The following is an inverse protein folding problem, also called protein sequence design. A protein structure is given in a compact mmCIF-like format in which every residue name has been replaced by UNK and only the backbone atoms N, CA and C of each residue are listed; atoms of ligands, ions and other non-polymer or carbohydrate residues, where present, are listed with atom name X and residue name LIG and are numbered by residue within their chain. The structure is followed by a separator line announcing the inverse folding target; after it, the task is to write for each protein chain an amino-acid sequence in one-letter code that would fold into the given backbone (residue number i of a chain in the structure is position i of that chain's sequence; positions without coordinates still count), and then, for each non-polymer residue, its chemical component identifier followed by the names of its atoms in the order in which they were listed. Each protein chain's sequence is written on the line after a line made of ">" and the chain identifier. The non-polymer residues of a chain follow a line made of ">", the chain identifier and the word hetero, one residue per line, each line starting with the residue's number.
data_IF_858028350077
#
_entry.id   IF_858028350077
#
_cell.length_a   1.000
_cell.length_b   1.000
_cell.length_c   1.000
_cell.angle_alpha   90.00
_cell.angle_beta   90.00
_cell.angle_gamma   90.00
#
_symmetry.space_group_name_H-M   'P 1'
#
loop_
_entity.id
_entity.type
_entity.pdbx_description
1 polymer ?
#
# COMPACT_ATOMS: atom_id res chain seq x y z
N UNK A 1 -21.07 5.67 9.24
CA UNK A 1 -19.87 4.82 8.84
C UNK A 1 -18.62 6.13 8.01
N UNK A 2 -17.52 6.24 8.73
CA UNK A 2 -16.62 6.69 8.71
C UNK A 2 -15.93 7.53 7.32
N UNK A 3 -17.10 7.20 6.28
CA UNK A 3 -16.46 7.29 4.69
C UNK A 3 -15.38 8.17 4.44
N UNK A 4 -15.48 9.36 5.06
CA UNK A 4 -14.95 11.01 4.92
C UNK A 4 -13.51 10.65 5.08
N UNK A 5 -13.50 10.01 6.35
CA UNK A 5 -11.91 9.76 6.81
C UNK A 5 -11.44 8.84 6.01
N UNK A 6 -11.73 7.67 5.58
CA UNK A 6 -11.11 7.05 4.80
C UNK A 6 -10.83 7.85 3.35
N UNK A 7 -11.69 8.54 3.09
CA UNK A 7 -11.52 9.51 1.52
C UNK A 7 -10.35 10.04 1.46
N UNK A 8 -10.13 11.05 2.64
CA UNK A 8 -8.83 11.48 3.18
C UNK A 8 -7.57 10.89 3.85
N UNK A 9 -7.69 10.03 4.01
CA UNK A 9 -6.59 8.54 3.87
C UNK A 9 -5.94 8.45 2.97
N UNK A 10 -6.82 7.97 1.46
CA UNK A 10 -6.45 7.58 0.54
C UNK A 10 -6.07 9.41 -0.50
N UNK A 11 -6.70 10.21 -0.27
CA UNK A 11 -5.83 11.20 -0.84
C UNK A 11 -4.73 11.80 -0.17
N UNK A 12 -4.27 11.44 0.85
CA UNK A 12 -3.30 12.01 1.73
C UNK A 12 -2.10 10.71 1.02
N UNK A 13 -2.13 9.56 1.14
CA UNK A 13 -1.68 8.31 0.66
C UNK A 13 -1.61 8.47 -0.98
N UNK A 14 -2.01 9.11 -2.32
CA UNK A 14 -1.82 8.81 -3.32
C UNK A 14 -1.27 10.53 -3.54
N UNK A 15 -1.20 11.50 -2.92
CA UNK A 15 -0.76 12.83 -3.31
C UNK A 15 1.00 12.11 -3.50
N UNK A 16 1.47 12.58 -4.54
CA UNK A 16 2.50 12.93 -4.97
C UNK A 16 3.87 13.92 -4.07
N UNK A 17 3.08 14.82 -3.60
CA UNK A 17 3.19 15.77 -3.07
C UNK A 17 2.52 16.18 -1.69
N UNK A 18 2.72 15.41 -0.53
CA UNK A 18 1.98 15.73 0.48
C UNK A 18 2.46 17.21 1.58
N UNK A 19 0.99 17.99 1.39
CA UNK A 19 1.56 19.28 1.83
C UNK A 19 1.67 18.91 3.56
N UNK A 20 2.24 19.59 4.34
CA UNK A 20 2.34 19.71 5.86
C UNK A 20 0.72 19.29 6.44
N UNK A 21 0.13 20.14 6.17
CA UNK A 21 -1.63 20.33 6.32
C UNK A 21 -1.99 19.14 6.06
N UNK A 22 -2.19 18.48 4.47
CA UNK A 22 -2.62 16.89 4.51
C UNK A 22 -1.83 16.06 5.03
N UNK A 23 -0.22 15.97 5.38
CA UNK A 23 0.11 15.18 6.49
C UNK A 23 -0.18 14.56 7.26
N UNK A 24 -0.49 15.56 8.26
CA UNK A 24 -1.11 15.91 9.97
C UNK A 24 -2.99 15.80 9.43
N UNK A 25 -3.75 15.48 8.82
CA UNK A 25 -5.20 15.03 8.23
C UNK A 25 -4.63 13.68 8.12
N UNK A 26 -3.88 12.80 7.67
CA UNK A 26 -3.61 11.85 7.26
C UNK A 26 -3.55 10.71 8.66
N UNK A 27 -2.80 11.59 9.53
CA UNK A 27 -2.16 11.04 10.87
C UNK A 27 -3.26 11.14 11.68
N UNK A 28 -4.14 12.12 11.14
CA UNK A 28 -4.98 12.25 12.20
C UNK A 28 -6.30 11.03 11.84
N UNK A 29 -6.72 11.60 10.79
CA UNK A 29 -8.10 10.11 10.22
C UNK A 29 -7.27 8.96 10.64
N UNK A 30 -5.71 8.09 10.22
CA UNK A 30 -5.45 7.14 10.69
C UNK A 30 -5.61 7.18 11.68
N UNK A 31 -5.28 7.53 12.64
CA UNK A 31 -5.57 7.83 14.37
C UNK A 31 -7.38 7.43 14.44
N UNK A 32 -8.01 7.87 14.11
CA UNK A 32 -9.39 7.77 14.01
C UNK A 32 -10.13 6.75 13.55
N UNK A 33 -9.74 6.63 12.52
CA UNK A 33 -9.96 4.98 12.48
C UNK A 33 -9.25 4.00 12.70
N UNK A 34 -8.30 3.85 13.21
CA UNK A 34 -7.78 2.73 14.10
C UNK A 34 -8.34 2.81 15.57
N UNK A 35 -8.47 3.83 16.05
CA UNK A 35 -9.73 3.90 16.98
C UNK A 35 -11.11 3.48 16.92
N UNK A 36 -11.67 3.99 16.24
CA UNK A 36 -13.23 4.40 16.25
C UNK A 36 -13.84 2.95 15.14
N UNK A 37 -13.36 2.54 14.27
CA UNK A 37 -13.56 1.43 13.47
C UNK A 37 -12.05 0.47 12.96
N UNK A 38 -11.81 0.16 14.27
CA UNK A 38 -10.76 -0.55 14.12
C UNK A 38 -10.51 -1.93 13.10
N UNK A 39 -11.51 -2.62 12.94
CA UNK A 39 -11.77 -4.07 12.34
C UNK A 39 -11.78 -3.65 10.70
N UNK A 40 -12.63 -2.81 10.44
CA UNK A 40 -13.03 -1.98 9.01
C UNK A 40 -11.63 -1.39 9.02
N UNK A 41 -11.11 -0.47 9.88
CA UNK A 41 -9.57 -0.16 9.12
C UNK A 41 -8.26 -0.99 8.80
N UNK A 42 -8.32 -2.54 9.82
CA UNK A 42 -7.21 -3.43 8.95
C UNK A 42 -8.00 -4.06 8.19
N UNK A 43 -9.11 -4.26 8.19
CA UNK A 43 -9.55 -4.88 6.49
C UNK A 43 -9.07 -4.00 5.25
N UNK A 44 -9.25 -2.66 5.75
CA UNK A 44 -9.00 -1.92 4.17
C UNK A 44 -7.58 -1.84 4.31
N UNK A 45 -6.50 -2.03 5.14
CA UNK A 45 -5.08 -1.81 5.33
C UNK A 45 -4.57 -3.31 4.47
N UNK A 46 -5.52 -4.25 5.22
CA UNK A 46 -4.82 -5.43 4.76
C UNK A 46 -5.41 -5.84 2.38
N UNK A 47 -6.39 -5.57 2.54
CA UNK A 47 -7.18 -5.25 0.91
C UNK A 47 -5.75 -4.03 0.51
N UNK A 48 -5.95 -3.41 0.42
CA UNK A 48 -5.22 -1.89 -0.11
C UNK A 48 -3.64 -2.84 -0.56
N UNK A 49 -3.40 -3.09 0.67
CA UNK A 49 -1.65 -3.51 0.39
C UNK A 49 -1.65 -5.05 -0.37
N UNK A 50 -2.46 -5.67 0.12
CA UNK A 50 -2.64 -7.20 -0.63
C UNK A 50 -3.01 -7.16 -2.07
N UNK A 51 -3.73 -6.34 -2.57
CA UNK A 51 -3.85 -6.24 -4.20
C UNK A 51 -3.16 -5.30 -4.91
N UNK A 52 -2.09 -4.08 -3.93
CA UNK A 52 -1.07 -3.31 -4.88
C UNK A 52 -0.32 -4.49 -4.75
N UNK A 53 0.18 -5.22 -3.85
CA UNK A 53 1.44 -6.35 -4.21
C UNK A 53 1.00 -7.45 -4.95
N UNK A 54 -0.05 -7.86 -4.85
CA UNK A 54 -0.64 -9.18 -5.84
C UNK A 54 -0.49 -9.10 -7.23
N UNK A 55 -0.76 -7.69 -7.58
CA UNK A 55 -0.76 -7.35 -9.12
C UNK A 55 0.96 -6.55 -9.60
N UNK A 56 1.80 -6.24 -8.68
CA UNK A 56 3.27 -6.60 -9.01
C UNK A 56 3.93 -7.22 -9.89
N UNK A 57 4.59 -6.88 -11.07
CA UNK A 57 5.46 -8.07 -11.59
C UNK A 57 5.85 -9.09 -11.03
N UNK A 58 6.12 -10.64 -11.63
CA UNK A 58 6.60 -11.43 -11.72
C UNK A 58 8.22 -12.10 -11.52
N UNK A 59 8.92 -11.28 -11.83
CA UNK A 59 10.34 -10.52 -11.75
C UNK A 59 10.47 -9.73 -10.39
N UNK A 60 9.30 -9.20 -9.69
CA UNK A 60 9.83 -8.89 -8.46
C UNK A 60 10.29 -9.53 -6.96
N UNK A 61 11.39 -9.40 -7.56
CA UNK A 61 12.72 -10.11 -6.38
C UNK A 61 11.94 -10.56 -4.94
N UNK A 62 11.18 -9.51 -4.35
CA UNK A 62 10.59 -9.54 -3.23
C UNK A 62 9.32 -10.47 -2.96
N UNK A 63 8.85 -11.72 -3.92
CA UNK A 63 8.13 -12.03 -4.17
C UNK A 63 8.56 -13.61 -3.40
N UNK A 64 10.35 -13.65 -3.65
CA UNK A 64 10.59 -14.72 -3.26
C UNK A 64 11.43 -14.69 -1.78
N UNK A 65 11.08 -13.76 -1.14
CA UNK A 65 12.07 -13.22 -0.54
C UNK A 65 11.06 -13.90 1.08
N UNK A 66 12.27 -14.41 1.88
CA UNK A 66 11.79 -15.26 3.27
C UNK A 66 12.43 -14.80 4.18
N UNK A 67 11.97 -14.27 5.32
CA UNK A 67 12.99 -13.44 6.25
C UNK A 67 13.17 -14.89 7.52
N UNK A 68 13.51 -16.01 6.97
CA UNK A 68 14.30 -17.10 7.30
C UNK A 68 15.49 -16.86 7.14
N UNK A 69 16.09 -15.71 6.42
CA UNK A 69 17.32 -15.62 6.07
C UNK A 69 18.36 -14.88 7.02
N UNK A 70 17.17 -14.43 8.35
CA UNK A 70 17.67 -13.16 9.49
C UNK A 70 18.28 -12.19 9.08
N UNK A 71 17.90 -11.76 7.93
CA UNK A 71 18.75 -10.39 7.47
C UNK A 71 17.30 -9.55 8.03
N UNK A 72 17.88 -8.25 8.41
CA UNK A 72 16.40 -7.09 8.58
C UNK A 72 15.80 -6.70 7.28
N UNK A 73 14.54 -6.27 7.07
CA UNK A 73 14.13 -5.72 6.21
C UNK A 73 14.40 -4.50 6.04
N UNK A 74 15.45 -3.78 5.11
CA UNK A 74 15.73 -2.72 4.84
C UNK A 74 15.56 -2.22 3.87
N UNK A 75 15.60 -0.56 3.46
CA UNK A 75 15.68 0.04 2.22
C UNK A 75 16.99 -0.30 1.48
N UNK A 76 18.13 -0.28 2.40
CA UNK A 76 19.56 -0.57 1.56
C UNK A 76 19.77 -1.75 1.44
N UNK A 77 19.49 -2.94 2.14
CA UNK A 77 19.26 -4.07 1.44
C UNK A 77 18.82 -4.53 0.28
N UNK A 78 17.45 -4.16 0.65
CA UNK A 78 15.94 -4.91 -0.37
C UNK A 78 16.19 -3.44 -1.47
N UNK A 79 16.01 -2.55 -1.16
CA UNK A 79 15.76 -1.50 -2.45
C UNK A 79 17.45 -1.03 -3.33
N UNK A 80 18.19 -1.49 -2.77
CA UNK A 80 19.59 -0.76 -3.24
C UNK A 80 19.44 -1.91 -5.22
N UNK A 81 18.96 -2.79 -5.17
CA UNK A 81 18.34 -3.74 -6.36
C UNK A 81 17.60 -2.76 -7.25
N UNK A 82 16.66 -1.82 -6.72
CA UNK A 82 15.35 -1.38 -7.23
C UNK A 82 15.74 0.38 -8.08
N UNK A 83 16.88 0.67 -7.44
CA UNK A 83 17.66 2.34 -8.08
C UNK A 83 17.28 1.72 -9.81
N UNK A 84 17.03 3.05 -10.22
CA UNK A 84 17.74 3.59 -11.84
C UNK A 84 19.12 3.88 -11.48
N UNK A 85 20.28 3.56 -11.88
CA UNK A 85 21.76 3.25 -11.17
C UNK A 85 22.10 5.02 -11.67
N UNK A 86 21.45 5.66 -11.21
CA UNK A 86 21.42 7.19 -11.28
C UNK A 86 22.99 7.71 -10.10
N UNK A 87 23.07 7.40 -9.28
CA UNK A 87 24.16 7.38 -8.31
C UNK A 87 23.06 8.39 -7.17
N UNK A 88 22.06 8.69 -6.94
CA UNK A 88 21.60 9.50 -5.75
C UNK A 88 21.32 8.85 -4.50
N UNK A 89 22.43 9.41 -3.47
CA UNK A 89 21.60 7.92 -1.84
C UNK A 89 20.08 8.09 -2.16
N UNK A 90 19.87 7.50 -0.95
CA UNK A 90 18.37 7.39 -0.61
C UNK A 90 17.93 8.31 0.13
N UNK A 91 18.99 8.90 0.79
CA UNK A 91 18.42 10.23 1.62
C UNK A 91 18.07 11.46 0.62
N UNK A 92 18.85 11.18 -0.37
CA UNK A 92 18.11 12.72 -1.26
C UNK A 92 17.19 12.57 -2.31
N UNK A 93 17.13 11.05 -2.22
CA UNK A 93 15.06 10.92 -2.98
C UNK A 93 14.15 11.20 -2.29
N UNK A 94 13.06 11.91 -2.37
CA UNK A 94 12.10 12.44 -1.48
C UNK A 94 11.47 11.19 -0.84
N UNK A 95 10.95 10.29 -2.10
CA UNK A 95 10.14 8.78 -1.75
C UNK A 95 10.81 7.60 -1.23
N UNK A 96 12.36 7.94 -1.47
CA UNK A 96 13.09 6.35 -0.60
C UNK A 96 13.35 7.03 1.08
N UNK A 97 13.84 8.27 1.26
CA UNK A 97 13.69 8.47 2.80
C UNK A 97 12.74 8.69 3.54
N UNK A 98 11.60 8.57 2.56
CA UNK A 98 10.38 8.09 3.73
C UNK A 98 10.58 6.69 4.18
N UNK A 99 10.78 5.43 4.17
CA UNK A 99 11.40 4.65 4.16
C UNK A 99 12.56 4.49 5.18
N UNK A 100 13.57 6.07 5.00
CA UNK A 100 15.08 5.56 5.58
C UNK A 100 14.95 4.86 7.16
N UNK A 101 14.58 3.67 6.99
CA UNK A 101 14.26 2.84 8.75
C UNK A 101 14.28 1.03 8.16
N UNK A 102 14.82 0.46 9.18
CA UNK A 102 14.33 -0.71 9.17
C UNK A 102 13.29 -0.52 9.28
N UNK A 103 12.43 -1.67 8.69
CA UNK A 103 11.09 -2.34 9.13
C UNK A 103 11.55 -3.29 10.33
N UNK A 104 10.67 -3.31 11.31
CA UNK A 104 10.39 -4.22 12.82
C UNK A 104 10.11 -5.24 11.92
N UNK A 105 10.48 -6.44 12.78
CA UNK A 105 9.88 -7.81 12.13
C UNK A 105 8.63 -8.19 12.30
N UNK A 106 8.07 -7.42 13.12
CA UNK A 106 6.15 -7.60 13.07
C UNK A 106 5.90 -7.21 11.94
N UNK A 107 6.06 -5.93 11.41
CA UNK A 107 5.89 -5.44 10.19
C UNK A 107 6.37 -6.17 8.85
N UNK A 108 7.50 -6.18 9.05
CA UNK A 108 7.72 -7.16 7.87
C UNK A 108 7.01 -8.22 7.66
N UNK A 109 6.73 -9.32 9.08
CA UNK A 109 5.87 -10.61 8.88
C UNK A 109 4.66 -10.02 8.12
N UNK A 110 4.02 -8.93 8.46
CA UNK A 110 2.77 -8.62 7.91
C UNK A 110 2.57 -8.31 6.25
N UNK A 111 3.54 -7.38 5.97
CA UNK A 111 4.01 -6.83 4.63
C UNK A 111 3.99 -7.74 3.81
N UNK A 112 5.15 -9.37 4.27
CA UNK A 112 5.22 -10.49 3.49
C UNK A 112 4.19 -11.46 3.00
N UNK A 113 3.18 -11.52 4.34
CA UNK A 113 2.30 -12.46 4.30
C UNK A 113 0.94 -11.56 3.47
N UNK A 114 1.02 -10.28 3.28
CA UNK A 114 -0.24 -9.42 2.03
C UNK A 114 0.48 -9.69 1.20
N UNK A 115 1.33 -10.81 0.93
CA UNK A 115 1.48 -10.87 -0.88
C UNK A 115 0.99 -12.31 -0.96
N UNK A 116 0.79 -12.82 -0.03
CA UNK A 116 -0.33 -14.19 -0.17
C UNK A 116 -1.47 -14.59 0.33
N UNK A 117 -1.65 -13.60 1.59
CA UNK A 117 -3.38 -14.03 2.06
C UNK A 117 -3.64 -12.73 2.84
N UNK A 118 -4.71 -12.13 2.23
CA UNK A 118 -5.66 -11.28 2.79
C UNK A 118 -6.30 -11.57 4.10
N UNK A 119 -6.30 -12.87 3.84
CA UNK A 119 -7.05 -12.79 5.17
C UNK A 119 -6.05 -13.40 6.50
N UNK A 120 -4.91 -13.46 6.35
CA UNK A 120 -4.33 -14.00 7.58
C UNK A 120 -3.43 -12.30 7.78
N UNK A 121 -3.24 -11.54 6.55
CA UNK A 121 -2.87 -10.03 6.56
C UNK A 121 -3.83 -9.02 7.34
N UNK A 122 -4.87 -9.37 7.65
CA UNK A 122 -6.13 -8.83 8.13
C UNK A 122 -6.04 -9.41 9.53
N UNK A 123 -6.18 -10.94 9.90
CA UNK A 123 -5.95 -11.21 10.90
C UNK A 123 -4.85 -10.73 12.57
N UNK A 124 -3.75 -10.75 11.45
CA UNK A 124 -2.28 -10.26 12.12
C UNK A 124 -2.52 -8.66 12.52
N UNK A 125 -3.44 -7.28 11.08
CA UNK A 125 -3.31 -6.48 11.79
C UNK A 125 -4.67 -6.35 12.97
N UNK A 126 -5.54 -7.09 12.81
CA UNK A 126 -7.10 -6.36 13.84
C UNK A 126 -6.10 -6.91 15.24
N UNK A 127 -5.18 -7.86 15.10
CA UNK A 127 -4.14 -8.29 16.14
C UNK A 127 -3.30 -7.28 17.15
N UNK A 128 -3.56 -6.18 16.68
CA UNK A 128 -2.68 -4.98 16.84
C UNK A 128 -3.80 -3.74 17.77
N UNK A 129 -3.24 -3.67 18.63
CA UNK A 129 -3.87 -2.56 19.61
C UNK A 129 -4.25 -1.51 18.63
N UNK A 130 -4.90 0.05 18.77
CA UNK A 130 -5.38 0.83 18.23
C UNK A 130 -3.89 1.68 17.75
N UNK A 131 -3.50 2.05 18.71
CA UNK A 131 -1.95 2.83 18.20
C UNK A 131 -0.62 2.06 17.61
N UNK A 132 -0.86 0.62 17.72
CA UNK A 132 0.05 -0.01 16.92
C UNK A 132 -0.43 -0.61 15.58
N UNK A 133 -1.89 -0.30 15.50
CA UNK A 133 -2.31 -0.51 14.22
C UNK A 133 -2.43 0.83 13.49
N UNK A 134 -2.43 2.24 13.88
CA UNK A 134 -2.25 3.46 14.03
C UNK A 134 -0.71 3.90 13.24
N UNK A 135 0.49 3.39 13.90
CA UNK A 135 1.41 3.54 13.82
C UNK A 135 2.55 2.54 12.10
N UNK A 136 1.47 1.03 12.11
CA UNK A 136 1.55 0.55 11.33
C UNK A 136 0.80 0.29 10.08
N UNK A 137 -0.16 0.98 10.22
CA UNK A 137 -0.67 1.23 8.83
C UNK A 137 -0.23 1.58 7.39
N UNK A 138 0.41 3.42 8.09
CA UNK A 138 0.70 3.88 6.38
C UNK A 138 2.30 3.74 6.27
N UNK A 139 2.92 3.25 7.05
CA UNK A 139 4.10 2.30 6.78
C UNK A 139 3.91 1.12 6.06
N UNK A 140 2.89 0.08 6.22
CA UNK A 140 3.12 -1.30 5.85
C UNK A 140 2.37 -0.70 4.32
N UNK A 141 1.39 0.12 4.13
CA UNK A 141 0.65 0.34 3.01
C UNK A 141 1.91 1.79 2.14
N UNK A 142 2.51 2.25 2.58
CA UNK A 142 3.98 3.03 1.79
C UNK A 142 5.09 2.14 1.10
N UNK A 143 5.51 1.13 2.05
CA UNK A 143 6.45 0.23 1.67
C UNK A 143 5.51 -0.80 -0.09
N UNK A 144 4.23 -1.15 -0.03
CA UNK A 144 3.86 -1.69 -0.78
C UNK A 144 3.27 -1.11 -2.03
N UNK A 145 3.40 0.77 -2.17
CA UNK A 145 3.63 1.78 -2.96
C UNK A 145 5.01 1.88 -3.63
N UNK A 146 5.73 2.42 -3.08
CA UNK A 146 7.23 2.48 -3.55
C UNK A 146 7.63 1.27 -3.94
N UNK A 147 7.40 -0.25 -3.97
CA UNK A 147 7.51 -1.38 -4.57
C UNK A 147 6.90 -1.18 -5.95
N UNK A 148 5.24 -0.71 -5.92
CA UNK A 148 5.01 -0.29 -7.11
C UNK A 148 5.38 0.58 -8.02
N UNK A 149 5.69 1.76 -7.63
CA UNK A 149 6.29 2.93 -8.20
C UNK A 149 7.02 2.59 -8.85
N UNK A 150 8.27 1.77 -8.44
CA UNK A 150 9.90 1.53 -8.93
C UNK A 150 9.15 0.20 -10.01
N UNK A 151 8.49 -0.38 -10.36
CA UNK A 151 8.53 -1.47 -11.52
C UNK A 151 8.00 -0.52 -12.61
N UNK A 152 6.36 0.20 -12.00
CA UNK A 152 5.34 0.66 -12.83
C UNK A 152 5.12 2.59 -13.26
N UNK A 153 5.95 2.53 -12.28
CA UNK A 153 5.98 4.20 -12.53
C UNK A 153 5.41 5.10 -11.25
N UNK A 154 5.22 6.86 -11.76
CA UNK A 154 5.03 7.60 -10.53
C UNK A 154 3.51 7.84 -10.86
N UNK A 155 2.78 7.31 -12.16
CA UNK A 155 1.67 7.74 -12.70
C UNK A 155 0.76 6.96 -12.68
N UNK A 156 0.40 6.42 -11.65
CA UNK A 156 -0.11 4.99 -11.51
C UNK A 156 -1.87 5.10 -11.04
N UNK A 157 -2.99 5.14 -11.93
CA UNK A 157 -3.71 5.12 -11.82
C UNK A 157 -4.41 4.16 -10.73
N UNK A 158 -4.31 2.93 -11.22
CA UNK A 158 -4.48 1.69 -10.29
C UNK A 158 -4.38 1.62 -8.99
N UNK A 159 -3.42 2.90 -8.23
CA UNK A 159 -3.42 2.87 -6.69
C UNK A 159 -4.67 3.79 -5.88
N UNK A 160 -5.34 4.71 -7.01
CA UNK A 160 -6.52 5.66 -6.39
C UNK A 160 -7.61 4.61 -6.19
N UNK A 161 -8.13 3.90 -7.98
CA UNK A 161 -9.04 3.04 -7.91
C UNK A 161 -8.78 2.30 -6.77
N UNK A 162 -7.84 1.32 -6.78
CA UNK A 162 -7.61 0.22 -5.70
C UNK A 162 -8.23 0.80 -4.44
N UNK A 163 -7.16 1.56 -3.72
CA UNK A 163 -8.25 2.91 -2.45
C UNK A 163 -9.09 2.83 -2.73
N UNK A 164 -10.03 3.48 -3.63
CA UNK A 164 -11.59 3.52 -2.93
C UNK A 164 -12.10 2.47 -3.51
N UNK A 165 -11.78 2.11 -3.92
CA UNK A 165 -13.12 0.45 -3.93
C UNK A 165 -12.77 -0.28 -2.71
N UNK A 166 -11.69 -0.55 -1.34
CA UNK A 166 -11.38 -0.67 -0.68
C UNK A 166 -12.03 -0.47 0.42
N UNK A 167 -12.90 1.40 0.09
CA UNK A 167 -13.28 1.93 1.49
C UNK A 167 -14.74 1.12 1.44
N UNK A 168 -15.22 0.33 0.38
CA UNK A 168 -17.03 -0.12 0.28
C UNK A 168 -16.23 -1.73 0.38
N UNK A 169 -15.19 -2.36 -0.01
CA UNK A 169 -14.78 -3.72 0.37
C UNK A 169 -14.61 -3.74 1.80
N UNK A 170 -14.23 -2.89 2.59
CA UNK A 170 -13.86 -3.19 3.43
C UNK A 170 -14.45 -3.26 4.30
N UNK A 171 -15.63 -3.04 4.33
CA UNK A 171 -16.77 -2.90 5.19
C UNK A 171 -17.83 -4.04 5.05
N UNK A 172 -17.80 -4.55 3.49
CA UNK A 172 -18.39 -5.66 3.12
C UNK A 172 -17.69 -6.91 3.89
N UNK A 173 -16.20 -6.76 4.05
CA UNK A 173 -15.29 -7.94 4.31
C UNK A 173 -15.60 -8.39 5.94
N UNK A 174 -15.69 -6.81 6.73
CA UNK A 174 -15.59 -7.57 8.15
C UNK A 174 -17.25 -8.04 8.49
N UNK A 175 -17.92 -7.99 7.40
CA UNK A 175 -19.64 -8.26 7.42
C UNK A 175 -19.93 -9.41 7.00
N UNK A 176 -18.77 -10.25 6.71
CA UNK A 176 -18.60 -11.71 5.98
C UNK A 176 -19.06 -11.60 4.28
N UNK A 177 -19.44 -10.49 3.73
CA UNK A 177 -20.06 -10.26 2.89
C UNK A 177 -19.29 -10.43 1.26
N UNK A 178 -19.66 -10.32 0.56
CA UNK A 178 -19.46 -11.03 -1.08
C UNK A 178 -18.23 -9.70 -1.49
N UNK A 179 -17.34 -9.05 -0.66
CA UNK A 179 -16.10 -8.27 -0.87
C UNK A 179 -15.38 -9.29 -2.53
N UNK A 180 -15.72 -10.59 -2.42
CA UNK A 180 -14.49 -10.81 -3.75
C UNK A 180 -15.35 -10.49 -5.14
N UNK A 181 -16.91 -10.29 -4.98
CA UNK A 181 -17.19 -10.07 -6.29
C UNK A 181 -17.10 -8.85 -6.92
N UNK A 182 -16.93 -7.81 -6.00
CA UNK A 182 -16.93 -6.19 -5.97
C UNK A 182 -15.33 -6.36 -6.41
N UNK A 183 -14.18 -7.42 -5.74
CA UNK A 183 -12.73 -7.48 -6.70
C UNK A 183 -13.41 -8.15 -8.03
N UNK A 184 -13.40 -9.22 -8.27
CA UNK A 184 -13.77 -9.75 -10.15
C UNK A 184 -14.49 -8.38 -10.84
N UNK A 185 -15.54 -7.68 -10.57
CA UNK A 185 -15.87 -6.80 -11.16
C UNK A 185 -14.79 -5.78 -11.69
N UNK A 186 -14.24 -5.65 -10.34
CA UNK A 186 -13.68 -4.10 -10.39
C UNK A 186 -12.14 -4.58 -11.27
N UNK A 187 -11.18 -5.82 -11.60
CA UNK A 187 -10.56 -6.29 -12.29
C UNK A 187 -11.15 -6.08 -14.07
N UNK A 188 -12.33 -7.21 -14.28
CA UNK A 188 -13.02 -6.77 -15.36
C UNK A 188 -13.08 -5.30 -15.74
N UNK A 189 -13.52 -4.55 -14.99
CA UNK A 189 -13.28 -3.26 -15.57
C UNK A 189 -12.23 -2.46 -16.31
N UNK A 190 -11.19 -2.92 -15.14
CA UNK A 190 -9.41 -2.45 -15.26
C UNK A 190 -9.02 -3.21 -16.87
N UNK A 191 -9.67 -4.42 -17.19
CA UNK A 191 -9.14 -5.21 -18.59
C UNK A 191 -9.61 -4.45 -19.48
N UNK A 192 -10.90 -3.81 -19.54
CA UNK A 192 -11.52 -3.04 -20.36
C UNK A 192 -10.90 -1.71 -21.18
N UNK A 193 -10.50 -1.11 -19.91
CA UNK A 193 -9.66 0.12 -20.10
C UNK A 193 -8.56 -0.10 -21.10
N UNK A 194 -8.97 0.70 -22.44
CA UNK A 194 -7.62 0.53 -23.90
C UNK A 194 -6.36 0.56 -23.41
N UNK A 195 -5.14 -0.10 -23.56
CA UNK A 195 -3.96 -0.38 -23.53
C UNK A 195 -3.12 0.97 -24.20
N UNK A 196 -4.18 1.66 -25.00
CA UNK A 196 -3.78 2.82 -25.95
C UNK A 196 -3.62 4.19 -24.52
N UNK A 197 -4.39 4.11 -23.53
CA UNK A 197 -4.42 5.03 -22.18
C UNK A 197 -3.28 5.03 -21.62
N UNK A 198 -2.98 4.05 -21.40
CA UNK A 198 -1.14 3.91 -20.86
C UNK A 198 0.33 4.48 -21.69
N UNK A 199 -0.20 4.03 -23.21
CA UNK A 199 1.02 4.28 -23.73
C UNK A 199 1.17 6.04 -23.93
N UNK A 200 -0.21 7.09 -23.76
CA UNK A 200 0.13 8.03 -23.62
C UNK A 200 0.44 9.08 -22.65
N UNK A 201 0.53 8.47 -21.89
CA UNK A 201 1.47 8.93 -20.36
C UNK A 201 2.75 8.58 -20.08
N UNK A 202 3.55 7.81 -21.37
CA UNK A 202 4.60 7.28 -20.99
C UNK A 202 5.26 8.50 -21.64
N UNK A 203 4.79 8.91 -22.75
CA UNK A 203 5.62 9.78 -23.73
C UNK A 203 5.83 11.40 -23.88
N UNK A 204 5.17 12.01 -22.51
CA UNK A 204 5.43 13.24 -22.48
C UNK A 204 6.52 13.66 -21.25
N UNK A 205 8.10 12.74 -21.96
CA UNK A 205 9.04 13.54 -21.22
C UNK A 205 9.20 14.64 -21.97
N UNK A 206 9.17 15.53 -20.83
CA UNK A 206 9.94 16.52 -20.60
C UNK A 206 10.05 17.57 -19.56
#
# INVERSE_FOLDING_TARGET
>A
MNTTDYARWVAALCAPYTTLHQARWAAHATRTLAHDDHDRFAAFISGITWQILATLPDDDPWRVYKPSDGRAFTVRTHMADLMPLSGATISEDPILSCLEGDLDAEYTTILLQAQTSIHETYRMLRALNSDKLAYAAPIIVRWALVRRWCYVGGNDEYVSETCTAWIRRSAAYVQGGNWQQDAATFEAALEQIPREFYEKVTHTRY
#
